data_IF_929633956774
#
_entry.id   IF_929633956774
#
_cell.length_a   1.000
_cell.length_b   1.000
_cell.length_c   1.000
_cell.angle_alpha   90.00
_cell.angle_beta   90.00
_cell.angle_gamma   90.00
#
_symmetry.space_group_name_H-M   'P 1'
#
loop_
_entity.id
_entity.type
_entity.pdbx_description
1 polymer ?
#
# COMPACT_ATOMS: atom_id res chain seq x y z
N UNK A 1 -19.40 17.25 29.57
CA UNK A 1 -20.33 17.49 28.26
C UNK A 1 -19.93 16.77 27.48
N UNK A 2 -20.62 15.84 27.19
CA UNK A 2 -20.36 14.90 25.78
C UNK A 2 -20.26 15.49 24.65
N UNK A 3 -18.90 15.14 24.16
CA UNK A 3 -18.69 15.81 22.49
C UNK A 3 -19.83 14.97 21.68
N UNK A 4 -20.91 15.67 21.34
CA UNK A 4 -21.86 14.54 20.18
C UNK A 4 -20.76 14.95 18.78
N UNK A 5 -20.24 14.08 18.47
CA UNK A 5 -19.20 14.06 17.24
C UNK A 5 -20.48 13.67 16.17
N UNK A 6 -20.34 14.23 14.91
CA UNK A 6 -21.38 14.81 13.77
C UNK A 6 -21.30 13.53 13.28
N UNK A 7 -22.53 12.58 13.09
CA UNK A 7 -22.47 11.24 13.07
C UNK A 7 -22.28 11.40 11.28
N UNK A 8 -22.47 12.46 10.74
CA UNK A 8 -22.89 12.60 9.42
C UNK A 8 -21.50 13.07 8.34
N UNK A 9 -21.13 12.44 7.43
CA UNK A 9 -19.65 12.54 6.55
C UNK A 9 -19.83 13.72 6.19
N UNK A 10 -18.48 14.62 6.61
CA UNK A 10 -18.53 16.13 6.24
C UNK A 10 -17.63 16.08 4.72
N UNK A 11 -18.20 16.98 4.14
CA UNK A 11 -18.04 17.32 2.53
C UNK A 11 -17.02 18.48 2.37
N UNK A 12 -15.51 18.75 1.52
CA UNK A 12 -15.06 19.69 1.33
C UNK A 12 -14.81 19.47 0.08
N UNK A 13 -14.42 20.98 -0.81
CA UNK A 13 -13.79 21.62 -1.80
C UNK A 13 -12.91 21.06 -1.91
N UNK A 14 -12.05 20.14 -3.12
CA UNK A 14 -10.41 20.40 -3.06
C UNK A 14 -10.03 21.42 -3.90
N UNK A 15 -8.94 22.32 -3.19
CA UNK A 15 -8.24 22.88 -3.62
C UNK A 15 -7.81 22.63 -5.05
N UNK A 16 -7.73 23.56 -6.49
CA UNK A 16 -7.16 23.01 -7.38
C UNK A 16 -7.86 22.06 -8.08
N UNK A 17 -8.90 21.78 -7.89
CA UNK A 17 -9.74 20.87 -8.57
C UNK A 17 -11.64 20.94 -7.96
N UNK A 18 -11.96 21.98 -8.75
CA UNK A 18 -13.18 22.50 -8.67
C UNK A 18 -14.12 21.83 -8.87
N UNK A 19 -14.13 21.52 -9.37
CA UNK A 19 -15.62 20.07 -9.61
C UNK A 19 -15.73 19.01 -8.56
N UNK A 20 -14.47 19.14 -7.83
CA UNK A 20 -14.63 17.85 -6.60
C UNK A 20 -14.38 18.19 -5.15
N UNK A 21 -14.96 17.09 -4.62
CA UNK A 21 -15.31 17.32 -3.36
C UNK A 21 -14.65 15.97 -2.19
N UNK A 22 -13.84 16.27 -1.31
CA UNK A 22 -13.25 15.02 -0.36
C UNK A 22 -13.67 14.81 0.48
N UNK A 23 -14.26 13.73 1.25
CA UNK A 23 -15.05 13.44 2.51
C UNK A 23 -13.85 13.37 3.92
N UNK A 24 -14.43 13.83 5.25
CA UNK A 24 -13.83 13.21 6.64
C UNK A 24 -13.33 11.73 6.79
N UNK A 25 -13.93 11.24 5.82
CA UNK A 25 -14.21 9.58 6.21
C UNK A 25 -13.34 9.15 4.66
N UNK A 26 -12.77 10.11 3.66
CA UNK A 26 -11.41 8.93 2.83
C UNK A 26 -12.77 8.79 1.69
N UNK A 27 -13.35 9.63 1.06
CA UNK A 27 -14.11 9.43 0.09
C UNK A 27 -13.89 10.74 -1.06
N UNK A 28 -13.75 10.60 -1.89
CA UNK A 28 -13.89 11.81 -3.13
C UNK A 28 -15.19 11.34 -3.74
N UNK A 29 -15.78 12.78 -4.36
CA UNK A 29 -17.32 12.83 -5.20
C UNK A 29 -17.03 13.95 -6.14
N UNK A 30 -17.48 13.74 -7.06
CA UNK A 30 -17.71 15.13 -8.16
C UNK A 30 -18.93 15.55 -7.47
N UNK A 31 -18.92 16.85 -7.66
CA UNK A 31 -20.13 17.90 -7.40
C UNK A 31 -21.35 17.48 -9.13
N UNK A 32 -22.44 18.18 -8.99
CA UNK A 32 -23.50 18.39 -9.47
C UNK A 32 -22.80 19.31 -10.68
N UNK A 33 -23.19 19.56 -12.36
CA UNK A 33 -22.37 20.06 -13.04
C UNK A 33 -23.64 20.02 -14.28
N UNK A 34 -23.88 20.62 -14.95
CA UNK A 34 -24.93 21.06 -16.22
C UNK A 34 -23.63 20.34 -17.37
N UNK A 35 -24.60 19.44 -17.80
CA UNK A 35 -24.07 18.83 -19.24
C UNK A 35 -25.03 18.68 -20.49
N UNK A 36 -24.72 18.96 -21.12
CA UNK A 36 -25.59 18.92 -22.38
C UNK A 36 -25.20 17.32 -23.13
N UNK A 37 -26.70 17.34 -23.64
CA UNK A 37 -26.63 15.75 -23.96
C UNK A 37 -27.21 15.99 -25.37
N UNK A 38 -26.68 16.58 -26.54
CA UNK A 38 -27.41 16.79 -28.00
C UNK A 38 -28.57 17.49 -28.09
N UNK A 39 -29.45 17.67 -27.13
CA UNK A 39 -30.61 18.61 -27.20
C UNK A 39 -31.30 18.85 -26.43
N UNK A 40 -30.62 19.00 -25.37
CA UNK A 40 -30.66 19.82 -23.79
C UNK A 40 -29.94 19.86 -22.73
N UNK A 41 -29.92 20.92 -22.28
CA UNK A 41 -28.87 21.34 -21.37
C UNK A 41 -29.74 20.34 -19.64
N UNK A 42 -29.21 19.37 -19.00
CA UNK A 42 -29.30 18.57 -17.86
C UNK A 42 -28.55 18.75 -16.50
N UNK A 43 -28.80 18.73 -15.63
CA UNK A 43 -28.27 18.67 -13.99
C UNK A 43 -27.59 17.20 -14.17
N UNK A 44 -26.20 16.87 -14.58
CA UNK A 44 -25.71 15.61 -14.02
C UNK A 44 -25.80 15.67 -12.59
N UNK A 45 -25.82 14.64 -11.86
CA UNK A 45 -25.99 14.87 -10.33
C UNK A 45 -24.51 14.27 -9.99
N UNK A 46 -23.76 14.58 -9.47
CA UNK A 46 -22.60 13.96 -8.82
C UNK A 46 -22.38 12.92 -8.18
N UNK A 47 -21.56 12.19 -7.74
CA UNK A 47 -21.22 10.91 -7.32
C UNK A 47 -19.75 10.58 -7.09
N UNK A 48 -19.98 9.35 -6.16
CA UNK A 48 -18.51 9.42 -5.12
C UNK A 48 -17.73 8.56 -6.79
N UNK A 49 -16.38 8.72 -6.65
CA UNK A 49 -15.10 8.68 -7.68
C UNK A 49 -15.21 7.13 -7.21
N UNK A 50 -14.80 5.87 -7.81
CA UNK A 50 -13.97 4.60 -7.83
C UNK A 50 -12.99 4.81 -7.26
N UNK A 51 -12.58 4.65 -6.13
CA UNK A 51 -11.33 4.14 -5.68
C UNK A 51 -10.71 3.25 -6.35
N UNK A 52 -9.21 3.38 -7.13
CA UNK A 52 -8.37 2.48 -7.05
C UNK A 52 -7.21 2.06 -6.10
N UNK A 53 -6.32 0.90 -6.11
CA UNK A 53 -5.30 0.96 -5.38
C UNK A 53 -4.04 0.63 -6.56
N UNK A 54 -3.19 1.40 -6.03
CA UNK A 54 -1.81 1.37 -7.03
C UNK A 54 -0.47 0.47 -7.03
N UNK A 55 0.14 0.68 -8.12
CA UNK A 55 1.04 -0.27 -7.67
C UNK A 55 1.79 -0.15 -6.12
N UNK A 56 1.39 0.46 -5.53
CA UNK A 56 2.19 0.91 -4.18
C UNK A 56 1.35 0.70 -3.06
N UNK A 57 0.14 0.56 -3.50
CA UNK A 57 -0.70 -0.14 -2.21
C UNK A 57 -1.70 1.05 -1.44
N UNK A 58 -1.88 1.92 -2.37
CA UNK A 58 -2.29 3.17 -1.86
C UNK A 58 -3.84 3.05 -2.75
N UNK A 59 -4.68 3.90 -1.98
CA UNK A 59 -6.10 4.31 -3.24
C UNK A 59 -5.88 5.68 -3.94
N UNK A 60 -6.22 5.64 -4.61
CA UNK A 60 -6.39 6.53 -5.94
C UNK A 60 -7.14 7.10 -7.07
N UNK A 61 -7.50 8.33 -7.16
CA UNK A 61 -8.24 8.51 -8.01
C UNK A 61 -8.07 9.36 -9.28
N UNK A 62 -9.15 9.42 -10.58
CA UNK A 62 -8.31 10.24 -11.03
C UNK A 62 -9.41 11.29 -11.26
N UNK A 63 -9.11 13.00 -11.64
CA UNK A 63 -9.86 13.92 -11.49
C UNK A 63 -9.25 14.91 -12.28
N UNK A 64 -10.05 15.96 -12.48
CA UNK A 64 -9.56 16.99 -13.14
C UNK A 64 -9.34 18.44 -12.66
N UNK A 65 -8.29 18.91 -13.46
CA UNK A 65 -7.60 20.41 -12.31
C UNK A 65 -8.56 21.17 -13.52
N UNK A 66 -8.34 22.37 -12.86
CA UNK A 66 -8.69 23.78 -13.20
C UNK A 66 -8.68 24.23 -14.76
N UNK A 67 -7.17 23.54 -15.48
CA UNK A 67 -7.42 23.27 -16.94
C UNK A 67 -8.56 22.24 -17.75
N UNK A 68 -9.15 21.83 -17.04
CA UNK A 68 -9.48 19.98 -18.01
C UNK A 68 -8.81 19.22 -17.65
N UNK A 69 -7.32 19.45 -17.50
CA UNK A 69 -6.21 18.37 -17.46
C UNK A 69 -6.55 17.26 -16.40
N UNK A 70 -6.35 16.09 -16.91
CA UNK A 70 -7.03 14.57 -16.05
C UNK A 70 -5.63 14.62 -15.17
N UNK A 71 -5.97 14.51 -13.69
CA UNK A 71 -4.59 14.01 -12.43
C UNK A 71 -5.32 12.90 -11.65
N UNK A 72 -4.22 12.10 -11.54
CA UNK A 72 -4.05 10.60 -10.87
C UNK A 72 -3.38 11.43 -9.44
N UNK A 73 -4.10 11.44 -8.38
CA UNK A 73 -4.09 12.15 -6.88
C UNK A 73 -4.14 10.80 -6.11
N UNK A 74 -3.55 10.57 -4.93
CA UNK A 74 -3.60 9.71 -3.68
C UNK A 74 -4.86 10.35 -2.78
N UNK A 75 -5.93 9.22 -2.41
CA UNK A 75 -6.81 10.04 -1.41
C UNK A 75 -6.18 10.50 -0.28
N UNK A 76 -5.57 9.61 0.38
CA UNK A 76 -4.85 10.76 1.81
C UNK A 76 -4.40 12.43 1.23
N UNK A 77 -3.77 12.53 0.22
CA UNK A 77 -3.02 14.01 -0.11
C UNK A 77 -4.49 14.16 -0.67
N UNK A 78 -5.63 14.31 -1.23
CA UNK A 78 -6.86 14.97 -1.75
C UNK A 78 -7.57 15.29 -0.18
N UNK A 79 -7.54 14.52 0.65
CA UNK A 79 -8.09 14.87 2.15
C UNK A 79 -7.61 15.85 2.67
N UNK A 80 -6.38 15.53 3.39
CA UNK A 80 -5.18 16.55 4.18
C UNK A 80 -5.37 17.78 2.99
N UNK A 81 -5.72 17.77 1.83
CA UNK A 81 -5.69 19.12 1.14
C UNK A 81 -7.04 20.16 1.75
N UNK A 82 -8.26 18.64 1.55
CA UNK A 82 -9.07 20.10 1.71
C UNK A 82 -10.09 20.10 3.25
N UNK A 83 -9.31 19.49 4.07
CA UNK A 83 -9.75 19.49 5.12
C UNK A 83 -7.99 20.41 6.32
N UNK A 84 -7.08 20.18 6.01
CA UNK A 84 -5.81 20.81 6.82
C UNK A 84 -5.14 21.96 5.94
N UNK A 85 -5.39 21.66 4.46
CA UNK A 85 -4.46 22.72 3.73
C UNK A 85 -2.94 22.09 2.68
N UNK A 86 -2.08 22.63 2.33
CA UNK A 86 -1.19 22.65 1.86
C UNK A 86 -0.05 21.60 2.71
N UNK A 87 0.75 20.54 2.25
CA UNK A 87 1.57 20.27 3.09
C UNK A 87 2.80 21.20 3.27
N UNK A 88 2.93 20.92 4.47
CA UNK A 88 4.18 21.93 4.91
C UNK A 88 5.31 21.71 4.42
N UNK A 89 6.69 22.17 4.10
CA UNK A 89 7.67 21.95 3.77
C UNK A 89 8.60 20.72 4.52
N UNK A 90 8.96 19.94 4.02
CA UNK A 90 9.87 18.63 4.62
C UNK A 90 9.04 17.64 5.60
N UNK A 91 7.43 17.98 5.56
CA UNK A 91 6.34 16.69 5.96
C UNK A 91 5.94 15.65 4.89
N UNK A 92 5.86 15.13 5.60
CA UNK A 92 4.82 13.68 5.16
C UNK A 92 3.84 13.17 5.70
N UNK A 93 2.60 12.68 4.70
CA UNK A 93 1.20 12.44 5.27
C UNK A 93 1.50 11.32 5.92
N UNK A 94 0.93 10.89 6.74
CA UNK A 94 1.42 9.34 7.84
C UNK A 94 0.28 8.86 8.50
N UNK A 95 -0.18 7.83 8.34
CA UNK A 95 -1.44 7.22 9.30
C UNK A 95 -1.21 6.84 10.62
N UNK A 96 -2.01 7.22 11.22
CA UNK A 96 -1.66 7.12 12.82
C UNK A 96 -2.08 5.38 12.92
N UNK A 97 -2.43 4.71 12.82
CA UNK A 97 -2.67 3.62 12.54
C UNK A 97 -1.93 2.20 11.56
N UNK A 98 -1.40 3.13 10.70
CA UNK A 98 -0.19 2.36 9.79
C UNK A 98 -0.84 1.38 8.31
N UNK A 99 -2.11 1.52 8.82
CA UNK A 99 -2.82 1.45 7.15
C UNK A 99 -3.17 2.14 6.57
N UNK A 100 -2.37 2.12 4.76
CA UNK A 100 -2.70 3.27 3.69
C UNK A 100 -3.81 3.20 3.37
N UNK A 101 -4.61 2.27 3.40
CA UNK A 101 -5.69 2.02 2.69
C UNK A 101 -6.84 3.13 3.96
N UNK A 102 -6.45 2.96 5.14
CA UNK A 102 -7.22 4.08 6.21
C UNK A 102 -7.44 5.43 5.79
N UNK A 103 -7.96 6.34 4.92
CA UNK A 103 -7.50 7.47 4.40
C UNK A 103 -8.61 8.35 4.77
N UNK A 104 -9.40 8.35 6.71
CA UNK A 104 -10.40 9.02 7.05
C UNK A 104 -9.35 10.20 7.64
N UNK A 105 -10.13 11.16 7.69
CA UNK A 105 -9.47 12.43 8.30
C UNK A 105 -8.69 12.16 9.71
N UNK A 106 -9.47 12.21 10.62
CA UNK A 106 -9.09 11.23 11.72
C UNK A 106 -8.07 10.47 12.22
N UNK A 107 -7.30 9.72 11.05
CA UNK A 107 -6.26 9.00 11.17
C UNK A 107 -5.13 9.52 10.43
N UNK A 108 -5.06 10.87 10.06
CA UNK A 108 -3.72 11.06 9.19
C UNK A 108 -3.41 11.95 9.29
N UNK A 109 -2.39 12.60 9.12
CA UNK A 109 -1.66 13.74 10.05
C UNK A 109 -0.43 14.62 8.81
N UNK A 110 0.10 15.59 9.28
CA UNK A 110 1.47 15.84 8.81
C UNK A 110 2.50 15.78 9.79
N UNK A 111 3.39 14.69 9.23
CA UNK A 111 4.59 13.96 10.14
C UNK A 111 5.73 14.55 9.80
N UNK A 112 6.57 14.90 10.34
CA UNK A 112 8.03 14.82 9.81
C UNK A 112 8.75 13.40 9.23
N UNK A 113 10.36 13.04 8.81
CA UNK A 113 10.44 12.05 8.41
C UNK A 113 10.75 11.05 9.49
N UNK A 114 11.17 11.93 10.81
CA UNK A 114 11.51 10.90 11.97
C UNK A 114 10.08 10.34 12.56
N UNK A 115 9.01 11.78 13.13
CA UNK A 115 7.93 10.80 13.26
C UNK A 115 7.47 9.66 12.41
N UNK A 116 7.44 9.99 11.23
CA UNK A 116 7.40 8.74 9.88
C UNK A 116 7.79 7.52 10.48
N UNK A 117 9.17 7.45 10.66
CA UNK A 117 9.94 6.39 10.80
C UNK A 117 9.87 5.93 11.87
N UNK A 118 9.58 6.81 13.72
CA UNK A 118 9.05 6.40 14.70
C UNK A 118 7.97 5.17 14.55
N UNK A 119 6.82 6.09 13.84
CA UNK A 119 5.79 5.38 13.24
C UNK A 119 5.71 3.79 12.78
N UNK A 120 6.76 3.49 12.04
CA UNK A 120 7.19 2.22 11.40
C UNK A 120 7.76 1.57 12.39
N UNK A 121 8.65 1.61 13.42
CA UNK A 121 8.61 1.05 14.40
C UNK A 121 7.62 0.88 15.47
N UNK A 122 6.87 1.77 15.80
CA UNK A 122 5.51 1.36 16.45
C UNK A 122 4.52 0.23 15.50
N UNK A 123 4.09 0.24 14.65
CA UNK A 123 3.32 -0.36 13.77
C UNK A 123 4.33 -1.73 13.58
N UNK A 124 5.28 -2.03 13.61
CA UNK A 124 6.62 -3.64 13.37
C UNK A 124 6.27 -3.43 11.91
N UNK A 125 6.78 -2.55 11.34
CA UNK A 125 6.68 -2.28 9.68
C UNK A 125 8.07 -2.18 9.28
N UNK A 126 8.98 -1.76 10.91
CA UNK A 126 10.55 -1.11 10.58
C UNK A 126 10.94 -2.43 10.24
N UNK A 127 12.03 -2.56 9.15
CA UNK A 127 13.30 -3.56 9.13
C UNK A 127 13.60 -3.61 10.69
N UNK A 128 14.20 -2.28 11.19
CA UNK A 128 14.76 -2.84 12.49
C UNK A 128 13.90 -3.78 13.17
N UNK A 129 12.43 -3.27 13.57
CA UNK A 129 11.70 -4.01 14.74
C UNK A 129 11.76 -5.65 14.19
N UNK A 130 11.52 -6.08 12.98
CA UNK A 130 11.90 -7.50 12.92
C UNK A 130 13.43 -8.24 13.11
N UNK A 131 14.26 -7.16 13.28
CA UNK A 131 15.18 -7.48 13.48
C UNK A 131 15.27 -7.93 15.15
N UNK A 132 14.93 -7.00 16.20
CA UNK A 132 14.85 -6.58 17.68
C UNK A 132 13.90 -8.11 18.15
N UNK A 133 12.59 -8.28 17.37
CA UNK A 133 11.91 -9.47 17.88
C UNK A 133 11.96 -10.73 17.02
N UNK A 134 13.36 -11.16 16.46
CA UNK A 134 13.46 -12.09 16.31
C UNK A 134 12.93 -12.35 15.28
N UNK A 135 12.02 -11.72 14.50
CA UNK A 135 11.07 -12.67 13.32
C UNK A 135 11.61 -12.73 11.91
N UNK A 136 12.64 -12.02 11.75
CA UNK A 136 13.55 -12.50 10.29
C UNK A 136 14.73 -11.68 10.08
N UNK A 137 16.11 -12.70 10.93
CA UNK A 137 17.40 -12.63 10.14
C UNK A 137 17.51 -14.22 9.20
N UNK A 138 17.59 -14.61 8.06
CA UNK A 138 17.80 -14.94 7.18
C UNK A 138 19.03 -15.73 7.78
N UNK A 139 19.75 -15.54 8.42
CA UNK A 139 21.19 -16.22 9.06
C UNK A 139 20.97 -17.01 10.20
N UNK A 140 19.87 -17.34 10.92
CA UNK A 140 19.47 -18.16 11.59
C UNK A 140 18.48 -19.31 11.57
N UNK A 141 17.57 -18.79 10.57
CA UNK A 141 16.87 -19.50 9.63
C UNK A 141 17.06 -21.30 9.68
N UNK A 142 16.74 -22.56 10.34
CA UNK A 142 17.52 -23.59 10.14
C UNK A 142 16.10 -24.64 8.99
N UNK A 143 14.82 -23.82 8.84
CA UNK A 143 14.04 -24.44 8.11
C UNK A 143 13.27 -22.94 7.01
N UNK A 144 13.07 -23.05 5.86
CA UNK A 144 12.34 -22.29 5.42
C UNK A 144 10.99 -22.05 5.63
N UNK A 145 10.50 -21.18 4.91
CA UNK A 145 8.66 -20.80 5.17
C UNK A 145 7.98 -21.95 4.75
N UNK A 146 8.48 -22.75 3.91
CA UNK A 146 7.73 -24.33 3.46
C UNK A 146 8.24 -25.90 3.85
N UNK A 147 8.94 -25.34 5.77
CA UNK A 147 9.88 -26.36 6.40
C UNK A 147 10.86 -27.28 5.91
N UNK A 148 11.18 -26.59 4.30
CA UNK A 148 13.13 -27.20 4.01
C UNK A 148 13.92 -26.90 4.81
N UNK A 149 14.85 -27.99 4.95
CA UNK A 149 15.74 -27.41 6.08
C UNK A 149 16.83 -26.75 5.21
N UNK A 150 17.68 -25.70 5.98
CA UNK A 150 18.39 -25.00 5.38
C UNK A 150 19.85 -25.01 5.48
N UNK A 151 20.11 -26.52 5.72
CA UNK A 151 21.57 -26.89 5.29
C UNK A 151 22.13 -27.50 4.58
N UNK A 152 23.60 -27.57 4.31
CA UNK A 152 24.15 -28.26 3.13
C UNK A 152 23.22 -29.41 2.73
N UNK A 153 22.96 -30.02 1.25
CA UNK A 153 23.32 -29.37 0.02
C UNK A 153 22.15 -28.43 0.10
N UNK A 154 21.14 -28.35 0.53
CA UNK A 154 20.01 -27.32 0.27
C UNK A 154 20.41 -25.70 0.79
N UNK A 155 21.47 -25.71 1.79
CA UNK A 155 21.44 -24.59 1.81
C UNK A 155 22.32 -23.75 0.42
N UNK A 156 21.91 -22.00 -0.02
CA UNK A 156 22.76 -21.78 -0.86
C UNK A 156 23.53 -20.95 -0.11
N UNK A 157 25.01 -21.55 -0.26
CA UNK A 157 26.49 -20.87 0.31
C UNK A 157 26.77 -19.55 -0.20
N UNK A 158 26.28 -19.18 -1.42
CA UNK A 158 26.56 -17.89 -2.47
C UNK A 158 25.62 -17.09 -1.89
N UNK A 159 24.62 -16.97 -1.26
CA UNK A 159 23.58 -16.01 -0.69
C UNK A 159 24.15 -15.74 0.60
N UNK A 160 24.40 -17.01 1.26
CA UNK A 160 24.88 -16.59 2.76
C UNK A 160 26.04 -15.95 3.01
N UNK A 161 27.45 -16.19 2.06
CA UNK A 161 28.26 -15.99 1.68
C UNK A 161 28.16 -14.46 1.70
N UNK A 162 27.64 -13.77 0.61
CA UNK A 162 27.62 -12.41 -0.54
C UNK A 162 26.53 -11.55 0.53
N UNK A 163 25.55 -12.12 1.53
CA UNK A 163 24.47 -11.47 1.77
C UNK A 163 24.03 -11.93 2.89
N UNK A 164 24.45 -12.78 3.79
CA UNK A 164 24.65 -13.17 5.09
C UNK A 164 23.32 -13.86 5.24
N UNK A 165 22.58 -14.61 4.29
CA UNK A 165 21.08 -14.69 4.23
C UNK A 165 21.16 -16.47 3.73
N UNK A 166 20.22 -16.87 4.61
CA UNK A 166 20.36 -18.77 4.32
C UNK A 166 18.81 -19.11 4.20
N UNK A 167 19.07 -19.29 2.47
CA UNK A 167 17.89 -19.69 1.47
C UNK A 167 17.96 -20.59 0.77
N UNK A 168 16.85 -21.29 0.83
CA UNK A 168 16.25 -22.51 0.21
C UNK A 168 16.80 -22.86 -1.08
N UNK A 169 17.58 -23.62 -1.70
CA UNK A 169 17.80 -24.06 -2.89
C UNK A 169 16.76 -24.64 -3.73
N UNK A 170 16.18 -25.34 -2.98
CA UNK A 170 14.84 -26.34 -4.12
C UNK A 170 13.83 -25.11 -4.13
N UNK A 171 13.19 -24.09 -3.02
CA UNK A 171 12.46 -23.36 -3.50
C UNK A 171 13.23 -22.14 -4.21
N UNK A 172 14.27 -22.22 -4.57
CA UNK A 172 14.79 -21.01 -5.64
C UNK A 172 14.73 -21.47 -7.25
N UNK A 173 15.11 -22.90 -7.37
CA UNK A 173 15.21 -23.43 -8.24
C UNK A 173 13.38 -23.62 -8.45
N UNK A 174 12.35 -23.41 -7.69
CA UNK A 174 10.89 -23.32 -8.39
C UNK A 174 10.49 -22.25 -8.77
N UNK A 175 11.13 -20.88 -7.61
CA UNK A 175 10.78 -19.45 -8.49
C UNK A 175 11.82 -19.62 -9.76
N UNK A 176 12.78 -19.96 -10.38
CA UNK A 176 13.08 -19.60 -11.19
C UNK A 176 12.20 -20.81 -12.88
N UNK A 177 11.85 -21.62 -12.19
CA UNK A 177 10.68 -22.28 -13.17
C UNK A 177 9.59 -21.62 -13.23
N UNK A 178 8.95 -21.35 -12.43
CA UNK A 178 7.91 -20.52 -12.32
C UNK A 178 8.00 -19.37 -13.19
N UNK A 179 8.96 -18.53 -12.80
CA UNK A 179 9.02 -17.48 -13.56
C UNK A 179 9.24 -17.82 -15.05
N UNK A 180 9.93 -18.54 -15.19
CA UNK A 180 9.86 -19.02 -16.98
C UNK A 180 8.46 -20.25 -17.49
N UNK A 181 7.92 -20.42 -16.67
CA UNK A 181 6.63 -21.12 -16.67
C UNK A 181 5.23 -20.57 -15.54
N UNK A 182 4.96 -19.56 -15.77
CA UNK A 182 3.91 -18.97 -14.97
C UNK A 182 2.38 -19.63 -14.34
N UNK A 183 2.57 -20.42 -16.04
CA UNK A 183 1.08 -21.87 -15.36
C UNK A 183 1.53 -22.62 -14.14
N UNK A 184 2.67 -22.74 -13.78
CA UNK A 184 3.23 -23.52 -12.73
C UNK A 184 2.68 -23.15 -11.46
N UNK A 185 2.39 -21.95 -11.38
CA UNK A 185 2.41 -21.45 -10.04
C UNK A 185 1.14 -21.90 -9.29
N UNK A 186 0.28 -21.98 -9.25
CA UNK A 186 -0.20 -23.38 -8.80
C UNK A 186 0.57 -24.12 -7.94
N UNK A 187 1.40 -25.03 -8.76
CA UNK A 187 1.75 -26.17 -8.20
C UNK A 187 3.07 -25.87 -7.90
N UNK A 188 3.31 -24.74 -6.85
CA UNK A 188 4.71 -24.09 -6.79
C UNK A 188 5.35 -24.78 -5.55
N UNK A 189 4.56 -25.34 -4.71
CA UNK A 189 4.77 -26.32 -3.14
C UNK A 189 5.00 -27.53 -3.57
N UNK A 190 4.44 -28.38 -4.36
CA UNK A 190 4.96 -29.77 -4.75
C UNK A 190 5.87 -29.71 -5.74
N UNK A 191 6.26 -28.72 -6.38
CA UNK A 191 7.61 -28.45 -7.27
C UNK A 191 8.95 -28.19 -6.21
N UNK A 192 8.52 -27.47 -5.34
CA UNK A 192 9.89 -27.23 -4.26
C UNK A 192 9.75 -28.58 -3.72
N UNK A 193 8.82 -29.08 -3.41
CA UNK A 193 9.38 -30.64 -2.41
C UNK A 193 9.35 -31.22 -2.99
N UNK A 194 9.20 -31.96 -4.29
CA UNK A 194 10.13 -32.57 -5.03
C UNK A 194 11.72 -32.09 -5.28
N UNK A 195 11.73 -30.86 -5.55
CA UNK A 195 13.38 -30.39 -5.66
C UNK A 195 13.62 -30.62 -4.04
N UNK A 196 13.31 -30.23 -3.76
CA UNK A 196 14.41 -30.73 -1.83
C UNK A 196 14.42 -32.14 -1.52
N UNK A 197 13.42 -33.26 -1.63
CA UNK A 197 13.97 -34.29 -2.02
C UNK A 197 14.74 -35.01 -2.78
N UNK A 198 14.59 -34.29 -3.72
CA UNK A 198 15.87 -34.49 -5.19
C UNK A 198 17.36 -34.05 -4.70
N UNK A 199 17.33 -33.09 -4.18
CA UNK A 199 18.65 -32.32 -3.57
C UNK A 199 19.32 -32.74 -1.54
N UNK A 200 18.00 -33.41 -1.43
CA UNK A 200 18.60 -34.61 0.16
C UNK A 200 18.71 -35.76 -0.17
N UNK A 201 18.83 -36.18 -1.16
CA UNK A 201 18.81 -37.64 -1.55
C UNK A 201 20.69 -37.39 -2.02
#
# INVERSE_FOLDING_TARGET
>A
MADVQPTQEQWRPIPGYPSYEASDKGNVRSKDHQSWNGVGWFTKKGRVLKKTINAHGRYVVTVKDESGKRQTLLVHIIVMLAFVGPRPAGMHIAHWDGDRLNNRLDNLRYATPKENSDDKLRHGTSQYHRVALGVHYPARLEVCKRGHVLAAPNLMDTALKKHNRRLCKACRRTHNRVQRNPELRPYFEKIADSYYEQIMK
#
